data_IF_210570127090
#
_entry.id   IF_210570127090
#
_cell.length_a   1.000
_cell.length_b   1.000
_cell.length_c   1.000
_cell.angle_alpha   90.00
_cell.angle_beta   90.00
_cell.angle_gamma   90.00
#
_symmetry.space_group_name_H-M   'P 1'
#
loop_
_entity.id
_entity.type
_entity.pdbx_description
1 polymer ?
#
# COMPACT_ATOMS: atom_id res chain seq x y z
N UNK A 1 23.50 -0.45 20.37
CA UNK A 1 22.96 -0.70 21.53
C UNK A 1 22.22 -2.33 21.32
N UNK A 2 22.45 -2.70 22.18
CA UNK A 2 21.23 -4.31 22.53
C UNK A 2 20.66 -4.12 23.06
N UNK A 3 18.89 -4.38 23.02
CA UNK A 3 18.24 -3.94 23.79
C UNK A 3 17.69 -5.67 23.96
N UNK A 4 18.36 -6.64 24.02
CA UNK A 4 18.35 -7.82 24.03
C UNK A 4 17.14 -8.32 23.29
N UNK A 5 15.89 -9.17 23.70
CA UNK A 5 14.00 -9.59 23.32
C UNK A 5 14.13 -8.39 22.29
N UNK A 6 14.01 -7.34 22.31
CA UNK A 6 13.62 -5.82 21.40
C UNK A 6 14.83 -5.83 20.07
N UNK A 7 15.84 -6.71 20.07
CA UNK A 7 17.33 -6.53 19.18
C UNK A 7 17.77 -5.82 19.10
N UNK A 8 18.88 -5.45 18.21
CA UNK A 8 20.20 -4.40 18.33
C UNK A 8 19.92 -3.42 17.46
N UNK A 9 20.35 -2.26 18.35
CA UNK A 9 20.07 -0.83 17.45
C UNK A 9 21.65 -1.32 17.12
N UNK A 10 21.71 -0.54 15.59
CA UNK A 10 23.09 -0.05 14.75
C UNK A 10 22.41 0.62 13.49
N UNK A 11 22.97 2.18 13.77
CA UNK A 11 22.70 2.72 12.36
C UNK A 11 23.29 2.39 10.94
N UNK A 12 22.97 1.02 10.68
CA UNK A 12 23.29 0.51 9.33
C UNK A 12 22.98 0.99 7.86
N UNK A 13 23.22 1.67 6.92
CA UNK A 13 22.94 2.06 5.80
C UNK A 13 21.60 0.78 5.29
N UNK A 14 21.49 -0.54 6.02
CA UNK A 14 20.37 -1.55 6.14
C UNK A 14 19.78 -1.21 6.88
N UNK A 15 19.73 -0.34 7.75
CA UNK A 15 18.49 -0.39 8.97
C UNK A 15 17.67 1.11 8.15
N UNK A 16 18.39 2.30 7.43
CA UNK A 16 18.12 3.36 7.27
C UNK A 16 17.47 3.02 5.92
N UNK A 17 17.82 2.35 5.24
CA UNK A 17 17.14 1.44 3.92
C UNK A 17 15.95 1.03 4.03
N UNK A 18 15.77 0.11 4.84
CA UNK A 18 14.76 -0.69 5.54
C UNK A 18 13.78 0.42 6.30
N UNK A 19 13.93 1.46 6.91
CA UNK A 19 13.15 2.49 7.50
C UNK A 19 12.93 3.06 6.10
N UNK A 20 13.50 3.62 5.47
CA UNK A 20 12.86 4.86 4.65
C UNK A 20 11.66 3.67 3.30
N UNK A 21 12.30 2.57 3.06
CA UNK A 21 11.54 1.51 2.82
C UNK A 21 10.00 1.58 3.18
N UNK A 22 10.09 0.95 4.32
CA UNK A 22 8.53 1.17 5.28
C UNK A 22 8.14 2.57 5.23
N UNK A 23 8.71 3.37 5.43
CA UNK A 23 8.11 4.99 5.39
C UNK A 23 7.30 5.04 4.08
N UNK A 24 8.04 5.20 2.77
CA UNK A 24 7.67 5.07 1.49
C UNK A 24 6.60 4.18 0.94
N UNK A 25 6.66 2.96 1.47
CA UNK A 25 5.76 1.64 1.13
C UNK A 25 4.44 2.29 2.22
N UNK A 26 4.25 2.88 3.23
CA UNK A 26 3.14 3.46 4.21
C UNK A 26 2.96 4.63 3.55
N UNK A 27 4.08 5.65 2.72
CA UNK A 27 3.29 6.86 2.24
C UNK A 27 2.17 6.77 1.12
N UNK A 28 2.99 5.99 0.20
CA UNK A 28 2.57 5.17 -1.18
C UNK A 28 1.00 4.63 -1.05
N UNK A 29 1.30 4.13 -0.16
CA UNK A 29 -0.47 3.44 0.32
C UNK A 29 -1.49 3.89 0.81
N UNK A 30 -0.85 4.91 1.91
CA UNK A 30 -1.52 6.26 2.99
C UNK A 30 -2.57 7.06 1.53
N UNK A 31 -1.94 7.38 0.67
CA UNK A 31 -2.31 8.41 -0.30
C UNK A 31 -3.78 8.80 -0.04
N UNK A 32 -4.90 7.54 -0.40
CA UNK A 32 -5.87 7.40 -0.69
C UNK A 32 -6.61 6.92 0.54
N UNK A 33 -5.81 6.69 1.64
CA UNK A 33 -6.40 6.53 3.42
C UNK A 33 -6.72 7.68 3.78
N UNK A 34 -5.27 8.86 3.73
CA UNK A 34 -5.86 10.44 3.98
C UNK A 34 -7.28 11.22 3.97
N UNK A 35 -7.39 10.91 2.28
CA UNK A 35 -8.79 11.17 2.20
C UNK A 35 -9.92 10.73 2.89
N UNK A 36 -10.18 9.11 2.72
CA UNK A 36 -11.06 8.86 3.70
C UNK A 36 -10.79 9.05 5.27
N UNK A 37 -9.85 9.57 5.91
CA UNK A 37 -9.36 9.80 6.84
C UNK A 37 -10.37 11.22 7.33
N UNK A 38 -9.59 12.40 6.08
CA UNK A 38 -10.16 13.95 6.64
C UNK A 38 -11.39 13.20 5.97
N UNK A 39 -12.35 12.98 5.30
CA UNK A 39 -14.04 12.45 4.81
C UNK A 39 -14.45 12.20 6.32
N UNK A 40 -13.78 11.51 7.07
CA UNK A 40 -14.49 10.87 8.23
C UNK A 40 -14.89 11.46 9.53
N UNK A 41 -14.02 12.72 9.26
CA UNK A 41 -14.19 14.37 10.29
C UNK A 41 -14.39 15.31 9.73
N UNK A 42 -14.80 15.14 8.29
CA UNK A 42 -15.19 16.39 7.96
C UNK A 42 -16.50 17.14 7.91
N UNK A 43 -17.39 16.16 9.35
CA UNK A 43 -18.01 16.69 9.83
C UNK A 43 -18.42 17.18 10.82
N UNK A 44 -17.14 17.03 11.65
CA UNK A 44 -16.90 17.54 13.34
C UNK A 44 -16.28 18.96 13.21
N UNK A 45 -16.84 19.82 13.85
CA UNK A 45 -16.30 21.67 14.42
C UNK A 45 -15.64 21.53 15.33
N UNK A 46 -14.54 22.24 15.17
CA UNK A 46 -13.84 22.78 16.71
C UNK A 46 -12.81 21.71 16.70
N UNK A 47 -12.78 22.40 18.06
CA UNK A 47 -11.65 20.89 19.46
C UNK A 47 -12.14 19.57 18.98
N UNK A 48 -13.42 18.88 18.34
CA UNK A 48 -14.24 17.39 18.25
C UNK A 48 -13.03 17.11 16.77
N UNK A 49 -13.19 17.80 15.88
CA UNK A 49 -12.61 17.27 14.96
C UNK A 49 -11.00 17.39 15.43
N UNK A 50 -10.15 17.89 16.00
CA UNK A 50 -8.90 17.68 16.20
C UNK A 50 -9.24 16.57 17.31
N UNK A 51 -9.51 16.40 18.13
CA UNK A 51 -9.56 15.00 18.80
C UNK A 51 -10.10 13.57 18.07
N UNK A 52 -11.05 13.82 17.23
CA UNK A 52 -11.37 12.32 16.23
C UNK A 52 -10.35 12.86 15.51
N UNK A 53 -9.19 13.34 14.80
CA UNK A 53 -8.18 12.85 14.40
C UNK A 53 -7.12 12.48 15.17
N UNK A 54 -6.74 13.04 16.20
CA UNK A 54 -5.40 12.38 17.32
C UNK A 54 -5.94 10.84 17.91
N UNK A 55 -7.45 10.85 18.01
CA UNK A 55 -7.66 9.71 18.43
C UNK A 55 -7.79 8.84 17.63
N UNK A 56 -8.08 9.06 16.47
CA UNK A 56 -8.31 8.11 15.37
C UNK A 56 -7.12 7.52 14.81
N UNK A 57 -5.73 8.44 14.68
CA UNK A 57 -4.43 7.73 14.09
C UNK A 57 -3.99 7.42 15.32
N UNK A 58 -4.03 7.70 16.84
CA UNK A 58 -3.59 7.09 18.13
C UNK A 58 -4.05 5.70 18.18
N UNK A 59 -5.32 5.17 17.84
CA UNK A 59 -5.63 3.88 17.71
C UNK A 59 -5.16 2.97 16.37
N UNK A 60 -5.19 3.51 14.87
CA UNK A 60 -4.77 3.31 14.09
C UNK A 60 -3.30 2.25 14.44
N UNK A 61 -2.36 3.87 15.44
CA UNK A 61 -1.00 3.17 15.41
C UNK A 61 -1.07 2.14 15.70
N UNK A 62 -1.43 2.17 16.96
CA UNK A 62 -1.60 1.23 18.03
C UNK A 62 -1.63 -0.46 17.61
N UNK A 63 -3.07 -0.02 16.80
CA UNK A 63 -3.55 -1.19 15.75
C UNK A 63 -2.00 -2.09 14.85
N UNK A 64 -2.11 -0.91 14.08
CA UNK A 64 -0.81 -1.49 13.10
C UNK A 64 0.51 -1.67 13.42
N UNK A 65 1.11 -1.48 15.24
CA UNK A 65 1.73 -2.21 16.16
C UNK A 65 1.83 -3.52 16.35
N UNK A 66 0.52 -3.63 17.18
CA UNK A 66 0.15 -5.19 17.41
C UNK A 66 0.40 -6.08 16.68
N UNK A 67 -0.50 -5.73 15.34
CA UNK A 67 -0.51 -6.58 14.25
C UNK A 67 0.56 -6.88 13.66
N UNK A 68 1.44 -5.94 13.08
CA UNK A 68 2.45 -5.79 12.45
C UNK A 68 3.85 -7.04 13.66
N UNK A 69 3.31 -6.89 14.86
CA UNK A 69 4.39 -7.71 15.85
C UNK A 69 3.74 -9.05 15.45
N UNK A 70 2.31 -9.27 15.44
CA UNK A 70 2.00 -10.67 15.15
C UNK A 70 2.08 -11.44 14.13
N UNK A 71 2.10 -10.55 12.50
CA UNK A 71 2.74 -10.67 11.60
C UNK A 71 4.25 -11.20 11.38
N UNK A 72 5.35 -10.03 12.16
CA UNK A 72 6.61 -10.74 12.28
C UNK A 72 6.45 -11.90 12.92
N UNK A 73 5.99 -12.13 13.92
CA UNK A 73 6.15 -13.32 14.26
C UNK A 73 5.81 -14.54 13.21
N UNK A 74 4.61 -14.46 12.28
CA UNK A 74 4.15 -15.61 11.51
C UNK A 74 5.23 -15.73 10.47
N UNK A 75 5.75 -14.63 10.15
CA UNK A 75 6.97 -14.74 8.79
C UNK A 75 8.14 -15.67 9.40
N UNK A 76 8.32 -16.01 10.77
CA UNK A 76 9.34 -16.95 11.04
C UNK A 76 8.51 -18.29 10.74
N UNK A 77 7.45 -18.58 10.23
CA UNK A 77 6.93 -19.69 10.09
C UNK A 77 7.38 -20.09 8.72
N UNK A 78 7.57 -21.40 8.27
CA UNK A 78 7.32 -21.85 6.77
C UNK A 78 6.73 -21.29 5.82
N UNK A 79 6.89 -21.19 4.37
CA UNK A 79 5.77 -20.75 3.37
C UNK A 79 4.79 -19.14 3.85
N UNK A 80 5.33 -18.62 4.90
CA UNK A 80 4.51 -17.67 5.50
C UNK A 80 4.61 -16.16 4.26
N UNK A 81 6.48 -16.36 4.62
CA UNK A 81 7.06 -15.14 3.73
C UNK A 81 6.95 -15.57 2.11
N UNK A 82 7.13 -16.69 1.77
CA UNK A 82 6.49 -16.85 0.42
C UNK A 82 5.51 -16.51 0.31
N UNK A 83 4.09 -16.77 0.98
CA UNK A 83 2.80 -16.61 0.50
C UNK A 83 2.50 -14.70 0.80
N UNK A 84 3.30 -14.06 1.49
CA UNK A 84 3.38 -12.80 1.60
C UNK A 84 3.69 -12.17 0.95
N UNK A 85 5.28 -13.03 0.44
CA UNK A 85 5.60 -11.77 -0.83
C UNK A 85 5.06 -11.81 -2.43
N UNK A 86 4.32 -12.83 -2.61
CA UNK A 86 2.99 -13.19 -3.52
C UNK A 86 2.19 -12.16 -3.52
N UNK A 87 1.54 -11.95 -1.86
CA UNK A 87 0.35 -10.71 -1.52
C UNK A 87 0.95 -9.51 -1.85
N UNK A 88 2.26 -9.11 -1.54
CA UNK A 88 2.65 -7.71 -1.70
C UNK A 88 2.97 -7.57 -3.16
N UNK A 89 3.39 -8.63 -3.75
CA UNK A 89 3.81 -8.28 -5.55
C UNK A 89 2.62 -8.19 -6.05
N UNK A 90 1.38 -9.07 -5.53
CA UNK A 90 -0.33 -8.44 -6.31
C UNK A 90 -0.48 -7.16 -6.00
N UNK A 91 -0.42 -6.71 -4.62
CA UNK A 91 -0.74 -5.65 -3.97
C UNK A 91 0.11 -4.17 -4.85
N UNK A 92 1.20 -4.35 -5.13
CA UNK A 92 2.05 -3.51 -5.93
C UNK A 92 1.63 -3.14 -7.49
N UNK A 93 1.13 -4.59 -8.54
CA UNK A 93 0.46 -4.45 -9.16
C UNK A 93 -0.88 -3.93 -9.68
N UNK A 94 -2.12 -4.13 -8.32
CA UNK A 94 -3.07 -3.27 -8.37
C UNK A 94 -3.21 -2.19 -8.43
N UNK A 95 -2.05 -2.05 -7.67
CA UNK A 95 -1.48 -0.21 -6.89
C UNK A 95 -1.18 0.12 -8.12
N UNK A 96 -0.72 0.18 -9.28
CA UNK A 96 -0.44 0.93 -10.39
C UNK A 96 -1.59 0.88 -11.18
N UNK A 97 -2.58 -0.55 -11.32
CA UNK A 97 -3.90 -0.50 -12.42
C UNK A 97 -4.67 0.21 -11.46
N UNK A 98 -5.15 0.69 -10.12
CA UNK A 98 -5.90 1.73 -9.48
C UNK A 98 -5.40 3.23 -9.60
N UNK A 99 -4.17 3.36 -9.99
CA UNK A 99 -3.22 4.71 -9.63
C UNK A 99 -3.86 4.98 -11.50
N UNK A 100 -3.99 4.38 -12.24
CA UNK A 100 -4.10 5.08 -13.47
C UNK A 100 -5.30 5.60 -13.70
N UNK A 101 -5.62 6.68 -13.45
CA UNK A 101 -6.35 7.35 -13.74
C UNK A 101 -7.75 7.27 -14.20
N UNK A 102 -8.41 6.37 -14.04
CA UNK A 102 -10.31 6.13 -14.48
C UNK A 102 -11.65 5.29 -13.21
N UNK A 103 -10.71 5.86 -11.39
CA UNK A 103 -11.84 5.87 -10.90
C UNK A 103 -12.10 6.96 -10.06
N UNK A 104 -13.47 7.70 -10.65
CA UNK A 104 -14.33 8.61 -9.47
C UNK A 104 -15.07 8.12 -8.34
N UNK A 105 -14.56 8.36 -7.66
CA UNK A 105 -16.02 8.65 -5.74
C UNK A 105 -15.69 7.68 -5.19
N UNK A 106 -16.41 7.61 -4.31
CA UNK A 106 -17.05 7.46 -3.33
C UNK A 106 -16.81 7.15 -2.16
N UNK A 107 -16.84 7.70 -1.42
CA UNK A 107 -16.52 7.47 -0.01
C UNK A 107 -17.80 8.26 1.27
N UNK A 108 -18.25 6.75 2.28
CA UNK A 108 -19.00 7.04 3.18
C UNK A 108 -18.63 8.10 4.06
N UNK A 109 -20.04 8.92 4.47
CA UNK A 109 -19.60 10.07 5.26
C UNK A 109 -20.44 9.10 6.94
N UNK A 110 -19.77 9.55 8.43
CA UNK A 110 -19.94 9.77 9.48
C UNK A 110 -20.71 10.52 10.10
N UNK A 111 -21.61 10.54 11.21
CA UNK A 111 -22.05 11.26 11.69
C UNK A 111 -21.91 11.79 12.97
N UNK A 112 -20.89 10.91 13.91
CA UNK A 112 -20.02 11.43 15.12
C UNK A 112 -19.02 10.88 14.68
N UNK A 113 -18.13 11.41 15.98
CA UNK A 113 -16.54 11.14 16.47
C UNK A 113 -16.32 9.66 16.56
N UNK A 114 -17.26 8.56 17.39
CA UNK A 114 -17.09 7.45 17.48
C UNK A 114 -17.32 6.68 15.99
N UNK A 115 -18.41 7.22 15.15
CA UNK A 115 -19.05 6.79 13.90
C UNK A 115 -17.23 7.24 12.92
N UNK A 116 -17.18 7.79 12.93
CA UNK A 116 -15.41 8.64 12.03
C UNK A 116 -14.12 7.95 12.77
N UNK A 117 -13.85 7.58 14.09
CA UNK A 117 -12.97 6.45 14.82
C UNK A 117 -13.11 5.12 13.73
N UNK A 118 -14.45 4.80 14.42
CA UNK A 118 -15.22 3.46 13.62
C UNK A 118 -14.68 3.20 12.07
N UNK A 119 -14.99 4.36 10.78
CA UNK A 119 -14.48 4.09 9.49
C UNK A 119 -12.96 4.35 9.38
N UNK A 120 -12.01 4.83 10.49
CA UNK A 120 -10.71 5.34 10.28
C UNK A 120 -10.27 4.23 10.34
N UNK A 121 -10.80 3.34 12.13
CA UNK A 121 -10.29 2.21 12.48
C UNK A 121 -10.64 1.40 11.31
N UNK A 122 -11.47 0.94 10.47
CA UNK A 122 -12.07 -0.37 9.63
C UNK A 122 -11.18 -0.09 8.21
N UNK A 123 -11.21 1.12 8.13
CA UNK A 123 -10.15 1.82 6.71
C UNK A 123 -8.49 0.99 6.70
N UNK A 124 -8.02 1.37 7.83
CA UNK A 124 -6.99 1.37 8.67
C UNK A 124 -6.92 -0.31 8.68
N UNK A 125 -7.76 -0.90 9.18
CA UNK A 125 -7.57 -2.33 9.45
C UNK A 125 -7.59 -3.01 7.40
N UNK A 126 -8.36 -2.72 7.08
CA UNK A 126 -8.99 -3.61 5.50
C UNK A 126 -7.00 -3.08 4.35
N UNK A 127 -6.58 -1.72 4.91
CA UNK A 127 -5.21 -1.87 4.16
C UNK A 127 -4.35 -1.79 5.11
N UNK A 128 -4.22 -1.60 6.46
CA UNK A 128 -2.95 -2.40 7.37
C UNK A 128 -2.63 -4.20 6.79
N UNK A 129 -3.54 -4.82 6.54
CA UNK A 129 -3.89 -5.84 6.45
C UNK A 129 -2.47 -5.92 4.96
N UNK A 130 -2.27 -5.11 4.35
CA UNK A 130 -1.42 -5.01 2.81
C UNK A 130 -0.20 -4.72 3.14
N UNK A 131 -0.56 -3.18 4.24
CA UNK A 131 0.95 -2.86 4.48
C UNK A 131 1.80 -3.23 5.47
N UNK A 132 1.07 -4.61 6.41
CA UNK A 132 1.69 -4.97 7.45
C UNK A 132 2.78 -6.10 6.90
N UNK A 133 2.06 -6.90 5.78
CA UNK A 133 3.11 -7.91 5.17
C UNK A 133 4.12 -7.68 4.59
N UNK A 134 4.32 -6.44 3.91
CA UNK A 134 5.57 -5.33 3.32
C UNK A 134 6.10 -4.96 4.39
N UNK A 135 5.85 -4.45 5.56
CA UNK A 135 6.38 -3.93 6.59
C UNK A 135 6.75 -4.81 7.30
N UNK A 136 6.47 -5.92 7.77
CA UNK A 136 6.83 -7.32 8.15
C UNK A 136 8.28 -8.09 7.52
N UNK A 137 8.07 -8.05 6.45
CA UNK A 137 8.86 -8.61 5.14
C UNK A 137 10.40 -7.46 5.38
N UNK A 138 9.83 -5.95 5.31
CA UNK A 138 11.20 -5.11 5.13
C UNK A 138 12.27 -5.18 6.53
N UNK A 139 11.59 -5.50 7.74
CA UNK A 139 12.21 -5.67 8.89
C UNK A 139 13.24 -6.55 9.26
N UNK A 140 13.01 -7.73 8.11
CA UNK A 140 14.07 -8.55 8.68
C UNK A 140 13.92 -9.18 9.64
N UNK A 141 12.90 -9.39 10.83
CA UNK A 141 13.22 -10.00 12.20
C UNK A 141 13.14 -8.93 13.11
N UNK A 142 13.81 -7.93 13.00
CA UNK A 142 14.67 -7.01 13.75
C UNK A 142 13.17 -6.01 14.57
N UNK A 143 12.78 -6.20 15.49
CA UNK A 143 11.56 -5.91 16.31
C UNK A 143 11.76 -4.30 16.68
N UNK A 144 12.77 -4.06 17.17
CA UNK A 144 12.99 -2.73 17.63
C UNK A 144 13.15 -1.78 16.30
N UNK A 145 13.53 -1.96 15.35
CA UNK A 145 13.32 -1.32 13.80
C UNK A 145 11.95 -1.66 13.22
N UNK A 146 11.05 -2.43 13.91
CA UNK A 146 9.91 -2.34 13.91
C UNK A 146 9.15 -1.14 14.44
N UNK A 147 9.09 -1.45 15.42
CA UNK A 147 8.53 -0.39 16.80
C UNK A 147 8.92 1.08 16.47
N UNK A 148 10.19 1.43 16.11
CA UNK A 148 11.02 2.46 16.34
C UNK A 148 10.49 2.70 14.66
N UNK A 149 10.56 2.08 13.66
CA UNK A 149 10.09 2.63 12.21
C UNK A 149 8.48 3.07 12.30
N UNK A 150 7.93 2.23 13.14
CA UNK A 150 5.97 2.48 12.86
C UNK A 150 6.38 3.72 13.77
N UNK A 151 6.59 4.07 15.04
CA UNK A 151 6.29 4.90 15.98
C UNK A 151 7.03 6.41 15.21
N UNK A 152 8.00 6.16 14.26
CA UNK A 152 8.79 7.60 13.73
C UNK A 152 7.75 8.06 11.75
N UNK A 153 7.38 6.72 11.46
CA UNK A 153 6.88 7.14 10.15
C UNK A 153 5.68 7.48 10.50
N UNK A 154 4.52 6.82 11.29
CA UNK A 154 3.02 7.33 11.04
C UNK A 154 3.37 8.76 11.45
N UNK A 155 3.60 9.41 12.24
CA UNK A 155 3.67 10.84 11.79
C UNK A 155 3.85 12.11 10.72
N UNK A 156 5.29 11.15 10.79
CA UNK A 156 5.70 11.59 8.70
C UNK A 156 4.72 11.08 7.99
N UNK A 157 3.95 10.37 7.54
CA UNK A 157 3.07 9.50 7.19
C UNK A 157 1.80 10.63 6.99
N UNK A 158 1.13 10.61 8.16
CA UNK A 158 0.27 11.62 8.58
C UNK A 158 0.46 13.11 8.27
N UNK A 159 1.96 13.46 8.64
CA UNK A 159 2.15 15.03 8.49
C UNK A 159 2.30 15.10 6.36
N UNK A 160 2.62 14.03 5.91
CA UNK A 160 3.40 13.71 4.48
C UNK A 160 2.56 13.51 3.53
N UNK A 161 1.11 12.80 4.00
CA UNK A 161 0.33 12.55 2.57
C UNK A 161 0.00 13.59 2.23
N UNK A 162 -0.88 14.25 2.56
CA UNK A 162 -1.22 15.41 1.72
C UNK A 162 -0.33 15.78 1.01
N UNK A 163 0.81 16.18 0.84
CA UNK A 163 2.29 16.42 0.17
C UNK A 163 2.44 15.00 -0.81
N UNK A 164 2.17 13.75 -0.39
CA UNK A 164 2.63 13.12 -1.26
C UNK A 164 1.47 12.80 -2.02
N UNK A 165 0.19 12.89 -1.62
CA UNK A 165 -0.77 12.69 -2.81
C UNK A 165 -0.71 14.18 -3.54
N UNK A 166 -0.18 15.21 -3.54
CA UNK A 166 -0.11 16.68 -4.60
C UNK A 166 0.95 16.06 -5.33
N UNK A 167 2.20 15.67 -4.92
CA UNK A 167 2.98 14.93 -5.39
C UNK A 167 2.95 13.76 -6.53
N UNK A 168 2.39 12.82 -6.27
CA UNK A 168 1.74 11.90 -6.96
C UNK A 168 0.95 12.32 -7.98
N UNK A 169 0.06 12.83 -7.91
CA UNK A 169 -0.78 13.60 -8.94
C UNK A 169 -0.22 14.73 -9.63
N UNK A 170 0.78 15.22 -9.12
CA UNK A 170 2.04 15.81 -10.47
C UNK A 170 3.20 15.39 -10.92
N UNK A 171 3.52 14.19 -10.26
CA UNK A 171 5.03 13.14 -10.38
C UNK A 171 4.39 12.10 -9.97
N UNK A 172 3.17 10.70 -11.90
CA UNK A 172 3.18 9.62 -11.31
C UNK A 172 3.83 8.88 -11.66
N UNK A 173 5.42 9.51 -11.73
CA UNK A 173 6.48 8.26 -11.59
C UNK A 173 6.62 7.63 -10.28
N UNK A 174 6.12 8.23 -9.09
CA UNK A 174 6.45 7.77 -7.53
C UNK A 174 5.49 6.94 -7.59
N UNK A 175 4.59 6.27 -7.91
CA UNK A 175 3.85 5.84 -8.09
C UNK A 175 4.86 4.41 -8.35
N UNK A 176 5.24 4.75 -9.63
CA UNK A 176 5.74 3.18 -10.24
C UNK A 176 7.20 3.61 -9.33
N UNK A 177 7.79 4.04 -8.60
CA UNK A 177 8.95 3.66 -7.69
C UNK A 177 8.19 3.22 -6.32
N UNK A 178 7.08 3.55 -5.86
CA UNK A 178 6.67 2.59 -4.87
C UNK A 178 6.46 1.32 -5.14
N UNK A 179 5.52 1.04 -6.39
CA UNK A 179 5.75 0.01 -6.65
C UNK A 179 6.83 -1.29 -6.78
N UNK A 180 7.48 -0.55 -8.18
CA UNK A 180 8.53 -1.38 -7.97
C UNK A 180 9.90 -1.65 -6.52
N UNK A 181 9.38 -0.87 -5.54
CA UNK A 181 9.92 -0.85 -4.11
C UNK A 181 8.90 -2.36 -3.62
N UNK A 182 7.68 -2.65 -3.78
CA UNK A 182 6.89 -3.22 -3.07
C UNK A 182 7.12 -4.75 -3.56
N UNK A 183 7.57 -4.27 -5.30
CA UNK A 183 8.18 -6.01 -5.80
C UNK A 183 9.16 -6.27 -5.37
N UNK A 184 10.34 -5.66 -5.04
CA UNK A 184 11.43 -5.70 -4.32
C UNK A 184 11.48 -6.29 -2.53
N UNK A 185 10.86 -5.87 -2.38
CA UNK A 185 10.10 -6.48 -0.78
C UNK A 185 9.48 -7.68 -1.01
N UNK A 186 8.56 -7.89 -1.72
CA UNK A 186 7.82 -9.14 -2.16
C UNK A 186 8.57 -10.74 -2.63
N UNK A 187 9.73 -9.87 -3.80
CA UNK A 187 10.75 -10.85 -4.22
C UNK A 187 11.85 -11.43 -3.00
N UNK A 188 12.31 -10.41 -2.38
CA UNK A 188 12.85 -10.63 -1.26
C UNK A 188 12.24 -11.84 -0.05
N UNK A 189 11.11 -11.38 0.30
CA UNK A 189 10.15 -12.32 1.36
C UNK A 189 10.18 -13.61 0.17
N UNK A 190 9.94 -13.86 -1.01
CA UNK A 190 9.89 -15.02 -1.26
C UNK A 190 10.83 -16.09 -1.09
N UNK A 191 12.20 -15.31 -1.80
CA UNK A 191 13.28 -16.39 -1.82
C UNK A 191 14.08 -16.34 -0.01
N UNK A 192 13.78 -15.26 0.73
CA UNK A 192 14.30 -15.35 1.97
C UNK A 192 13.44 -16.34 2.73
N UNK A 193 12.08 -16.92 2.48
CA UNK A 193 11.47 -17.82 3.18
C UNK A 193 12.10 -18.63 4.11
N UNK A 194 11.98 -19.33 5.33
CA UNK A 194 12.86 -20.24 5.56
C UNK A 194 12.41 -21.52 5.38
N UNK A 195 11.42 -22.08 4.13
CA UNK A 195 11.47 -23.10 3.35
C UNK A 195 12.32 -22.96 1.96
N UNK A 196 12.46 -21.71 1.56
CA UNK A 196 13.31 -21.56 0.26
C UNK A 196 15.05 -21.72 0.80
N UNK A 197 15.19 -21.02 1.69
CA UNK A 197 16.60 -21.01 2.56
C UNK A 197 17.00 -22.37 3.27
N UNK A 198 16.14 -23.37 3.49
CA UNK A 198 16.70 -24.41 3.95
C UNK A 198 16.89 -25.61 2.80
N UNK A 199 15.93 -25.36 1.61
CA UNK A 199 15.93 -26.54 0.45
C UNK A 199 17.24 -25.85 -0.56
N UNK A 200 17.30 -24.63 -0.66
CA UNK A 200 17.94 -24.00 -1.63
C UNK A 200 19.20 -23.08 -1.45
N UNK A 201 19.49 -23.19 0.02
CA UNK A 201 20.77 -22.17 0.50
C UNK A 201 20.96 -21.09 -0.84
N UNK A 202 20.31 -20.01 -1.38
CA UNK A 202 20.56 -18.84 -2.07
C UNK A 202 21.79 -18.54 -1.89
N UNK A 203 22.93 -18.25 -3.47
CA UNK A 203 23.62 -17.20 -2.42
C UNK A 203 23.07 -15.72 -2.85
N UNK A 204 23.58 -14.87 -2.48
CA UNK A 204 23.21 -13.45 -2.15
C UNK A 204 23.41 -12.51 -4.23
N UNK A 205 24.11 -13.43 -4.76
CA UNK A 205 23.31 -13.15 -6.00
C UNK A 205 22.43 -13.49 -7.02
N UNK A 206 21.70 -14.29 -6.53
CA UNK A 206 20.85 -14.91 -6.76
C UNK A 206 19.25 -14.67 -5.55
N UNK A 207 19.73 -14.21 -4.85
CA UNK A 207 18.48 -12.71 -4.19
C UNK A 207 18.13 -11.71 -4.89
N UNK A 208 19.81 -11.02 -5.38
CA UNK A 208 19.21 -9.56 -6.07
C UNK A 208 18.48 -9.88 -7.18
N UNK A 209 18.83 -10.92 -8.04
CA UNK A 209 18.38 -11.44 -9.04
C UNK A 209 16.63 -11.66 -8.78
N UNK A 210 16.36 -12.40 -7.90
CA UNK A 210 14.91 -12.31 -7.34
C UNK A 210 14.10 -11.10 -7.82
N UNK A 211 14.69 -9.99 -6.38
CA UNK A 211 14.80 -8.91 -6.23
C UNK A 211 14.70 -8.10 -7.55
N UNK A 212 15.19 -8.02 -8.52
CA UNK A 212 15.50 -7.39 -9.65
C UNK A 212 14.04 -8.13 -10.77
N UNK A 213 13.84 -9.44 -10.52
CA UNK A 213 12.78 -9.47 -11.74
C UNK A 213 11.79 -9.66 -10.73
N UNK A 214 11.47 -9.47 -9.89
CA UNK A 214 10.35 -8.94 -9.15
C UNK A 214 9.56 -7.45 -9.86
N UNK A 215 10.69 -6.50 -9.48
CA UNK A 215 10.63 -4.81 -9.73
C UNK A 215 10.42 -4.92 -11.40
N UNK A 216 10.73 -5.60 -12.23
CA UNK A 216 10.94 -5.83 -13.96
C UNK A 216 9.24 -6.42 -14.16
N UNK A 217 8.84 -7.34 -13.23
CA UNK A 217 7.41 -7.94 -13.47
C UNK A 217 6.75 -7.46 -13.05
N UNK A 218 6.53 -6.31 -11.81
CA UNK A 218 5.79 -5.49 -11.91
C UNK A 218 5.32 -4.49 -12.48
N UNK A 219 6.17 -3.75 -13.16
CA UNK A 219 6.56 -2.42 -13.71
C UNK A 219 5.90 -2.91 -15.18
N UNK A 220 6.14 -4.29 -15.69
CA UNK A 220 5.67 -5.11 -17.36
C UNK A 220 4.21 -5.20 -16.97
N UNK A 221 3.86 -5.91 -16.06
CA UNK A 221 2.58 -6.75 -16.15
C UNK A 221 1.91 -5.82 -15.79
N UNK A 222 2.08 -4.52 -15.26
CA UNK A 222 0.99 -3.05 -14.87
C UNK A 222 1.09 -2.39 -16.18
N UNK A 223 2.52 -2.15 -17.08
CA UNK A 223 1.99 -1.58 -18.12
C UNK A 223 1.14 -2.42 -18.85
N UNK A 224 1.46 -3.94 -18.94
CA UNK A 224 0.58 -4.45 -20.03
C UNK A 224 -1.19 -4.77 -19.76
N UNK A 225 -1.57 -4.83 -18.47
CA UNK A 225 -2.74 -4.67 -17.93
C UNK A 225 -3.35 -3.33 -18.15
N UNK A 226 -2.87 -2.45 -17.48
CA UNK A 226 -3.07 -1.14 -17.99
C UNK A 226 -3.65 -0.71 -19.67
N UNK A 227 -2.68 -0.98 -19.98
CA UNK A 227 -2.70 -1.06 -22.11
C UNK A 227 -4.14 -1.81 -22.29
N UNK A 228 -4.29 -3.23 -21.57
CA UNK A 228 -5.63 -4.27 -22.08
C UNK A 228 -6.92 -3.65 -21.19
N UNK A 229 -6.99 -2.67 -20.11
CA UNK A 229 -7.90 -2.26 -19.37
C UNK A 229 -8.42 -1.15 -20.36
N UNK A 230 -7.44 -0.02 -20.78
CA UNK A 230 -7.98 1.02 -21.78
C UNK A 230 -8.41 0.51 -23.23
N UNK A 231 -8.04 -0.63 -23.73
CA UNK A 231 -8.39 -0.68 -25.09
C UNK A 231 -9.83 -1.09 -24.69
N UNK A 232 -10.01 -2.11 -24.06
CA UNK A 232 -11.45 -2.71 -23.68
C UNK A 232 -12.25 -1.52 -23.49
N UNK A 233 -11.86 -0.70 -22.18
CA UNK A 233 -12.90 0.24 -21.91
C UNK A 233 -13.02 1.81 -23.41
N UNK A 234 -12.17 1.73 -24.61
CA UNK A 234 -12.64 2.03 -25.70
C UNK A 234 -13.24 1.51 -26.58
N UNK A 235 -12.97 -0.17 -26.75
CA UNK A 235 -14.19 -0.62 -27.26
C UNK A 235 -15.26 -0.67 -26.98
N UNK A 236 -15.87 -0.88 -25.69
CA UNK A 236 -17.12 -0.60 -24.64
C UNK A 236 -17.72 0.55 -25.12
N UNK A 237 -17.05 2.02 -24.97
CA UNK A 237 -17.43 3.10 -25.49
C UNK A 237 -17.78 3.07 -26.84
N UNK A 238 -16.71 2.72 -27.76
CA UNK A 238 -17.07 2.41 -29.62
C UNK A 238 -18.80 2.06 -29.72
N UNK A 239 -18.64 0.46 -29.05
CA UNK A 239 -20.05 -0.53 -29.18
C UNK A 239 -21.61 0.73 -28.56
N UNK A 240 -21.21 1.48 -27.25
CA UNK A 240 -22.08 2.23 -26.73
C UNK A 240 -22.29 2.98 -27.42
N UNK A 241 -21.70 4.00 -28.71
CA UNK A 241 -21.60 5.37 -29.19
C UNK A 241 -22.59 5.05 -30.94
N UNK A 242 -22.10 3.88 -31.04
CA UNK A 242 -23.13 2.79 -31.97
C UNK A 242 -24.26 2.29 -31.81
N UNK A 243 -24.70 1.70 -31.08
CA UNK A 243 -26.13 1.41 -30.44
C UNK A 243 -26.46 3.07 -30.24
N UNK A 244 -25.85 4.09 -29.33
CA UNK A 244 -26.68 5.32 -29.48
C UNK A 244 -27.22 5.33 -30.54
N UNK A 245 -26.15 5.71 -32.34
CA UNK A 245 -26.77 6.39 -32.81
C UNK A 245 -27.72 5.49 -33.93
N UNK A 246 -27.70 4.33 -33.45
CA UNK A 246 -28.73 3.37 -34.13
C UNK A 246 -29.86 3.04 -33.48
N UNK A 247 -30.71 3.34 -32.83
CA UNK A 247 -31.61 3.88 -32.20
C UNK A 247 -32.28 5.31 -32.68
N UNK A 248 -31.51 6.48 -33.49
CA UNK A 248 -31.66 7.76 -33.69
C UNK A 248 -32.37 7.95 -35.18
N UNK A 249 -32.63 7.02 -36.02
CA UNK A 249 -32.61 7.39 -37.36
C UNK A 249 -34.26 7.18 -37.74
N UNK A 250 -35.37 7.22 -36.74
CA UNK A 250 -36.34 7.07 -37.11
C UNK A 250 -37.87 9.01 -36.89
N UNK A 251 -36.71 9.66 -36.43
CA UNK A 251 -37.33 10.86 -35.08
C UNK A 251 -37.40 11.77 -36.11
N UNK A 252 -36.26 12.14 -37.56
CA UNK A 252 -36.20 13.25 -38.22
C UNK A 252 -36.96 13.09 -39.81
N UNK A 253 -37.86 12.23 -40.19
CA UNK A 253 -38.58 11.69 -41.08
C UNK A 253 -40.47 12.37 -40.98
N UNK A 254 -40.34 12.76 -40.04
CA UNK A 254 -41.88 13.37 -39.99
C UNK A 254 -41.98 15.05 -39.55
N UNK A 255 -41.13 15.54 -40.20
CA UNK A 255 -41.13 17.24 -40.49
C UNK A 255 -41.87 17.48 -41.46
#
# INVERSE_FOLDING_TARGET
MDFGFLGKIEFTPEFLAAFLSITLIDLVLAGDNAVVIAMAVQNLHGKQRKWGIILGAGAAVLLRVVATFVCAQLLLIKFVKFVGGGVIIWIAVKLLIMGSKDEEGHGKTAGSVAQAVWIIVVADISMAIDNMLAVAGACKGNLFLLIFGLMLSIPLVVAGAGLLSMLMDRYPIILYIGAAILGKVGGEMMITDPFIEELLHPPKAVEYAVMIFFILFVLGSSRLLIKRKKAKSARDRAEQALSTQAVKPERDLVA
#
